data_IF_650222552815
#
_entry.id   IF_650222552815
#
_cell.length_a   1.000
_cell.length_b   1.000
_cell.length_c   1.000
_cell.angle_alpha   90.00
_cell.angle_beta   90.00
_cell.angle_gamma   90.00
#
_symmetry.space_group_name_H-M   'P 1'
#
loop_
_entity.id
_entity.type
_entity.pdbx_description
1 polymer ?
#
# COMPACT_ATOMS: atom_id res chain seq x y z
N UNK A 1 -3.67 17.17 2.43
CA UNK A 1 -2.83 16.40 1.29
C UNK A 1 -3.21 14.91 1.43
N UNK A 2 -3.73 15.00 0.58
CA UNK A 2 -4.14 12.90 0.71
C UNK A 2 -3.79 12.29 -0.44
N UNK A 3 -2.02 12.02 0.23
CA UNK A 3 -1.43 11.28 -0.93
C UNK A 3 -2.13 9.82 -0.90
N UNK A 4 -2.20 9.57 -1.77
CA UNK A 4 -2.90 8.31 -2.56
C UNK A 4 -1.76 6.74 -2.00
N UNK A 5 -2.65 5.95 -2.03
CA UNK A 5 -1.76 4.56 -1.20
C UNK A 5 -0.31 4.13 -1.98
N UNK A 6 -1.18 4.49 -3.48
CA UNK A 6 0.34 3.82 -4.16
C UNK A 6 1.33 4.90 -4.73
N UNK A 7 0.98 6.03 -4.19
CA UNK A 7 2.32 7.17 -4.00
C UNK A 7 2.92 7.09 -2.76
N UNK A 8 2.74 6.80 -1.81
CA UNK A 8 2.99 6.36 -0.39
C UNK A 8 4.52 4.99 -0.99
N UNK A 9 4.07 3.91 -1.21
CA UNK A 9 4.61 3.01 -2.10
C UNK A 9 6.06 3.21 -2.57
N UNK A 10 5.56 4.37 -3.78
CA UNK A 10 6.24 4.95 -4.68
C UNK A 10 8.07 5.32 -3.86
N UNK A 11 7.37 6.25 -2.86
CA UNK A 11 7.96 6.82 -2.09
C UNK A 11 8.95 5.94 -0.96
N UNK A 12 8.71 5.23 -0.40
CA UNK A 12 8.80 4.37 0.59
C UNK A 12 9.75 3.07 -0.22
N UNK A 13 10.05 2.57 -1.32
CA UNK A 13 10.56 2.37 -2.64
C UNK A 13 11.59 3.11 -2.98
N UNK A 14 11.37 4.34 -2.88
CA UNK A 14 12.52 5.11 -3.62
C UNK A 14 13.77 5.63 -2.17
N UNK A 15 13.13 5.89 -1.12
CA UNK A 15 13.60 5.72 0.07
C UNK A 15 14.50 4.16 0.49
N UNK A 16 13.73 3.21 0.94
CA UNK A 16 14.59 1.81 0.95
C UNK A 16 15.96 1.40 -0.45
N UNK A 17 15.77 2.22 -1.55
CA UNK A 17 17.28 2.26 -2.33
C UNK A 17 18.16 2.93 -1.80
N UNK A 18 17.78 3.89 -0.89
CA UNK A 18 19.22 4.77 -0.72
C UNK A 18 19.28 4.52 1.06
N UNK A 19 18.56 3.89 1.73
CA UNK A 19 18.18 3.84 3.05
C UNK A 19 19.61 2.68 3.67
N UNK A 20 19.73 3.39 5.17
CA UNK A 20 21.21 2.82 5.47
C UNK A 20 20.39 1.60 6.15
N UNK A 21 21.72 0.39 6.18
CA UNK A 21 20.97 -0.95 6.79
C UNK A 21 20.24 -1.07 8.41
N UNK A 22 20.43 0.41 9.02
CA UNK A 22 19.36 0.37 10.25
C UNK A 22 18.27 1.08 9.84
N UNK A 23 17.70 1.63 9.17
CA UNK A 23 16.54 2.10 9.09
C UNK A 23 15.45 1.65 7.69
N UNK A 24 16.62 0.49 6.69
CA UNK A 24 16.14 -0.42 5.95
C UNK A 24 15.44 -1.05 6.28
N UNK A 25 15.31 -1.96 7.66
CA UNK A 25 14.13 -2.83 8.34
C UNK A 25 12.89 -1.70 8.44
N UNK A 26 13.05 -0.59 9.04
CA UNK A 26 11.88 -0.10 9.29
C UNK A 26 11.29 0.33 8.01
N UNK A 27 11.88 0.62 7.06
CA UNK A 27 11.49 1.18 5.83
C UNK A 27 10.39 0.15 4.96
N UNK A 28 10.91 -1.18 5.12
CA UNK A 28 10.67 -2.41 4.45
C UNK A 28 9.48 -3.14 5.07
N UNK A 29 9.20 -2.63 6.66
CA UNK A 29 7.85 -2.86 7.42
C UNK A 29 6.75 -2.02 6.29
N UNK A 30 6.94 -0.82 6.84
CA UNK A 30 6.48 0.36 6.20
C UNK A 30 5.70 0.09 4.79
N UNK A 31 6.26 -0.13 3.94
CA UNK A 31 5.92 -0.53 2.68
C UNK A 31 5.31 -1.99 2.40
N UNK A 32 5.86 -3.13 3.33
CA UNK A 32 4.74 -4.26 3.30
C UNK A 32 3.33 -4.13 4.00
N UNK A 33 3.68 -2.94 4.89
CA UNK A 33 1.85 -2.07 5.40
C UNK A 33 1.15 -1.45 4.29
N UNK A 34 1.86 -0.46 3.67
CA UNK A 34 1.25 0.16 2.56
C UNK A 34 0.99 -0.65 1.26
N UNK A 35 1.48 -1.57 0.96
CA UNK A 35 1.28 -3.38 -0.25
C UNK A 35 -0.17 -3.95 0.80
N UNK A 36 -0.26 -4.07 2.24
CA UNK A 36 -1.12 -4.86 2.51
C UNK A 36 -2.72 -3.80 2.12
N UNK A 37 -2.48 -2.64 2.59
CA UNK A 37 -3.24 -1.99 2.48
C UNK A 37 -3.95 -1.59 1.32
N UNK A 38 -3.31 -1.59 0.40
CA UNK A 38 -3.29 -1.22 -1.04
C UNK A 38 -4.55 -2.73 -1.76
N UNK A 39 -3.83 -3.60 -1.11
CA UNK A 39 -4.33 -5.04 -1.64
C UNK A 39 -5.93 -4.86 -0.73
N UNK A 40 -5.95 -4.35 0.18
CA UNK A 40 -7.06 -4.22 0.99
C UNK A 40 -8.03 -3.55 0.03
N UNK A 41 -7.59 -1.75 -0.01
CA UNK A 41 -8.71 -1.12 -0.69
C UNK A 41 -9.05 -2.03 -2.35
N UNK A 42 -8.18 -2.42 -2.94
CA UNK A 42 -8.70 -3.35 -4.08
C UNK A 42 -9.48 -4.33 -4.00
N UNK A 43 -9.51 -4.99 -3.17
CA UNK A 43 -10.29 -6.21 -2.38
C UNK A 43 -11.72 -5.41 -2.32
N UNK A 44 -11.52 -4.35 -1.54
CA UNK A 44 -12.76 -3.69 -1.34
C UNK A 44 -13.82 -2.90 -2.33
N UNK A 45 -12.74 -2.69 -3.22
CA UNK A 45 -13.17 -1.89 -4.65
C UNK A 45 -13.75 -3.35 -4.99
N UNK A 46 -13.13 -4.67 -5.26
CA UNK A 46 -14.01 -5.75 -6.02
C UNK A 46 -14.94 -6.26 -5.56
N UNK A 47 -15.21 -5.95 -3.94
CA UNK A 47 -16.04 -6.66 -3.42
C UNK A 47 -17.22 -5.90 -3.43
N UNK A 48 -17.34 -4.21 -3.66
CA UNK A 48 -18.37 -3.24 -3.97
C UNK A 48 -19.15 -4.04 -5.63
N UNK A 49 -17.81 -3.88 -6.21
CA UNK A 49 -18.83 -4.54 -8.38
C UNK A 49 -19.27 -5.16 -7.70
N UNK A 50 -19.17 -6.83 -7.18
CA UNK A 50 -19.38 -8.06 -7.21
C UNK A 50 -21.07 -8.02 -6.35
N UNK A 51 -20.87 -6.60 -5.57
CA UNK A 51 -22.65 -6.64 -4.64
C UNK A 51 -23.65 -6.56 -5.79
N UNK A 52 -23.85 -6.77 -6.77
CA UNK A 52 -25.49 -6.84 -7.45
C UNK A 52 -26.07 -7.95 -6.57
N UNK A 53 -27.08 -6.81 -5.74
CA UNK A 53 -27.98 -7.57 -5.60
C UNK A 53 -28.69 -8.89 -5.85
N UNK A 54 -29.11 -9.78 -5.11
CA UNK A 54 -30.03 -10.64 -5.81
C UNK A 54 -31.38 -10.02 -5.48
N UNK A 55 -31.55 -10.31 -7.16
CA UNK A 55 -33.03 -10.49 -7.35
C UNK A 55 -34.04 -10.86 -6.19
#
# INVERSE_FOLDING_TARGET
MTTCIDEVIVLLQAELRNADPTERRQIENELELALAEREVIWAEQEGRIEAEPPF
#
